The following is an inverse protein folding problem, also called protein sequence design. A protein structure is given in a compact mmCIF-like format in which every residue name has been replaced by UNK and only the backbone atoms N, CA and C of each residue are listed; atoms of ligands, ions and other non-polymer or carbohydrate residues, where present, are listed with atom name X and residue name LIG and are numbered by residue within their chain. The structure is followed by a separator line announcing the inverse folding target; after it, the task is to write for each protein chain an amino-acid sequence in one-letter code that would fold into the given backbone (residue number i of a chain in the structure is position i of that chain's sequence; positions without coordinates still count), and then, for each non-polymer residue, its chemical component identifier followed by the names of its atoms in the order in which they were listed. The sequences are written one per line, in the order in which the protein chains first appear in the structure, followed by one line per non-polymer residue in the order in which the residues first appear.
data_IF_911250661985
#
_entry.id   IF_911250661985
#
_cell.length_a   1.000
_cell.length_b   1.000
_cell.length_c   1.000
_cell.angle_alpha   90.00
_cell.angle_beta   90.00
_cell.angle_gamma   90.00
#
_symmetry.space_group_name_H-M   'P 1'
#
loop_
_entity.id
_entity.type
_entity.pdbx_description
1 polymer ?
#
# COMPACT_ATOMS: atom_id res chain seq x y z
N UNK A 1 57.72 7.91 6.22
CA UNK A 1 57.32 6.45 6.95
C UNK A 1 57.19 6.14 8.18
N UNK A 2 56.09 6.33 9.43
CA UNK A 2 56.08 5.77 10.81
C UNK A 2 55.43 4.56 10.54
N UNK A 3 55.38 3.49 11.39
CA UNK A 3 54.40 2.48 11.65
C UNK A 3 53.38 2.95 12.32
N UNK A 4 52.42 2.43 11.58
CA UNK A 4 50.66 2.40 12.12
C UNK A 4 50.63 0.91 12.87
N UNK A 5 51.48 0.87 13.96
CA UNK A 5 51.66 -0.29 14.63
C UNK A 5 51.16 -0.03 16.36
N UNK A 6 51.16 1.21 17.19
CA UNK A 6 51.30 1.41 18.52
C UNK A 6 49.58 2.11 18.86
N UNK A 7 48.39 2.20 17.69
CA UNK A 7 47.36 2.37 18.43
C UNK A 7 46.14 1.71 18.76
N UNK A 8 46.98 0.74 19.37
CA UNK A 8 45.64 -0.55 19.71
C UNK A 8 45.34 -1.10 20.88
N UNK A 9 46.39 -0.49 22.34
CA UNK A 9 46.49 -0.79 23.44
C UNK A 9 46.32 0.09 24.32
N UNK A 10 45.63 1.05 24.32
CA UNK A 10 45.44 1.83 26.01
C UNK A 10 44.05 1.85 25.63
N UNK A 11 43.18 1.93 26.44
CA UNK A 11 43.01 1.56 28.08
C UNK A 11 42.09 1.13 28.60
N UNK A 12 40.92 0.37 28.74
CA UNK A 12 40.10 -0.75 28.89
C UNK A 12 40.03 0.40 30.56
N UNK A 13 39.67 0.95 31.00
CA UNK A 13 39.67 1.38 32.63
C UNK A 13 39.42 2.75 32.78
N UNK A 14 37.68 3.68 32.72
CA UNK A 14 37.26 4.66 33.39
C UNK A 14 35.67 4.19 33.64
N UNK A 15 35.93 3.69 34.69
CA UNK A 15 34.61 3.09 35.26
C UNK A 15 34.41 3.08 37.36
N UNK A 16 34.71 3.95 37.45
CA UNK A 16 34.72 3.77 39.38
C UNK A 16 35.00 5.59 39.81
N UNK A 17 34.09 6.33 39.59
CA UNK A 17 33.98 7.23 40.87
C UNK A 17 32.61 8.58 40.59
N UNK A 18 31.46 7.58 40.52
CA UNK A 18 29.95 8.45 40.94
C UNK A 18 29.30 7.77 41.74
N UNK A 19 29.76 6.65 42.53
CA UNK A 19 29.03 6.25 43.75
C UNK A 19 29.48 7.07 45.00
N UNK A 20 29.33 8.61 45.16
CA UNK A 20 29.57 9.38 46.10
C UNK A 20 27.60 9.46 46.32
N UNK A 21 27.06 8.95 47.44
CA UNK A 21 25.85 9.03 47.47
C UNK A 21 25.64 10.39 48.94
N UNK A 22 25.28 11.71 48.36
CA UNK A 22 25.18 12.38 49.85
C UNK A 22 23.45 12.29 50.62
N UNK A 23 23.48 11.83 51.31
CA UNK A 23 22.49 11.47 52.13
C UNK A 23 21.92 12.79 52.72
N UNK A 24 21.26 13.44 51.82
CA UNK A 24 20.24 14.52 52.23
C UNK A 24 18.72 13.88 51.66
N UNK A 25 18.63 13.16 53.32
CA UNK A 25 16.91 13.28 53.18
C UNK A 25 16.28 14.46 53.13
N UNK A 26 16.38 15.12 52.21
CA UNK A 26 15.02 15.69 52.05
C UNK A 26 13.38 15.05 51.57
N UNK A 27 12.55 14.93 52.48
CA UNK A 27 11.27 14.38 52.03
C UNK A 27 10.79 15.23 50.92
N UNK A 28 11.34 15.00 49.87
CA UNK A 28 10.82 15.56 48.55
C UNK A 28 9.16 14.73 48.73
N UNK A 29 7.67 15.83 48.67
CA UNK A 29 6.74 15.73 48.99
C UNK A 29 6.58 15.56 47.29
N UNK A 30 6.37 14.35 46.76
CA UNK A 30 6.48 13.88 45.47
C UNK A 30 5.05 14.19 45.55
N UNK A 31 4.73 15.83 44.43
CA UNK A 31 3.17 15.55 43.98
C UNK A 31 2.74 14.44 43.53
N UNK A 32 1.33 14.04 44.28
CA UNK A 32 0.39 12.79 44.10
C UNK A 32 -0.29 13.20 42.91
N UNK A 33 0.24 13.92 41.51
CA UNK A 33 -0.65 14.16 40.58
C UNK A 33 -1.65 12.57 39.98
N UNK A 34 -2.67 12.29 40.48
CA UNK A 34 -3.61 11.36 40.07
C UNK A 34 -3.58 11.74 38.93
N UNK A 35 -2.72 10.84 37.76
CA UNK A 35 -2.88 10.36 37.01
C UNK A 35 -4.46 9.82 36.42
N UNK A 36 -5.59 10.63 35.79
CA UNK A 36 -6.59 10.22 35.34
C UNK A 36 -6.09 9.33 34.35
N UNK A 37 -5.58 7.85 34.40
CA UNK A 37 -5.73 7.29 33.16
C UNK A 37 -6.70 6.64 32.62
N UNK A 38 -7.42 6.70 31.12
CA UNK A 38 -8.43 6.25 30.73
C UNK A 38 -8.49 4.90 30.31
N UNK A 39 -9.07 4.14 30.96
CA UNK A 39 -8.67 2.71 30.56
C UNK A 39 -8.69 2.03 29.26
N UNK A 40 -9.83 3.17 28.83
CA UNK A 40 -10.44 2.56 27.47
C UNK A 40 -11.89 1.72 28.00
N UNK A 41 -12.48 1.66 28.82
CA UNK A 41 -13.86 1.49 28.87
C UNK A 41 -15.06 1.97 28.95
N UNK A 42 -15.61 1.85 27.75
CA UNK A 42 -16.82 2.63 26.92
C UNK A 42 -17.83 2.36 27.88
N UNK A 43 -17.95 1.05 28.89
CA UNK A 43 -19.21 1.54 30.36
C UNK A 43 -19.18 2.15 31.15
N UNK A 44 -17.89 2.57 31.63
CA UNK A 44 -17.77 3.56 33.08
C UNK A 44 -17.14 4.88 32.64
N UNK A 45 -16.59 5.10 31.39
CA UNK A 45 -15.33 6.15 31.09
C UNK A 45 -16.08 7.38 29.81
N UNK A 46 -16.05 8.46 30.07
CA UNK A 46 -16.13 9.14 28.93
C UNK A 46 -15.16 10.02 28.36
N UNK A 47 -14.03 9.36 27.23
CA UNK A 47 -12.75 9.47 27.11
C UNK A 47 -13.15 11.11 26.29
N UNK A 48 -13.76 11.48 25.73
CA UNK A 48 -13.81 12.56 25.19
C UNK A 48 -14.14 13.96 26.41
N UNK A 49 -14.36 13.84 27.41
CA UNK A 49 -14.51 14.86 28.27
C UNK A 49 -13.55 15.33 29.36
N UNK A 50 -12.41 14.26 29.45
CA UNK A 50 -11.07 14.45 29.81
C UNK A 50 -10.20 14.11 29.51
N UNK A 51 -9.79 13.92 28.49
CA UNK A 51 -8.45 13.30 27.02
C UNK A 51 -8.24 14.90 26.29
N UNK A 52 -7.14 15.45 25.76
CA UNK A 52 -6.63 16.45 25.20
C UNK A 52 -7.08 15.55 23.55
N UNK A 53 -7.37 16.43 22.60
CA UNK A 53 -7.87 15.58 21.26
C UNK A 53 -7.08 15.80 20.63
N UNK A 54 -5.75 15.12 20.65
CA UNK A 54 -4.36 14.49 19.98
C UNK A 54 -4.16 13.14 21.01
N UNK A 55 -5.07 12.51 21.74
CA UNK A 55 -5.04 11.25 21.85
C UNK A 55 -6.22 10.42 21.76
N UNK A 56 -7.30 11.63 21.59
CA UNK A 56 -8.38 10.57 21.32
C UNK A 56 -8.22 9.83 20.02
N UNK A 57 -7.28 9.98 19.51
CA UNK A 57 -7.47 8.98 18.18
C UNK A 57 -8.40 7.39 18.05
N UNK A 58 -7.51 6.88 19.15
CA UNK A 58 -8.35 5.09 19.03
C UNK A 58 -10.03 5.70 19.10
N UNK A 59 -10.37 6.40 20.22
CA UNK A 59 -11.80 6.39 20.13
C UNK A 59 -12.49 7.35 18.94
N UNK A 60 -12.00 7.88 18.74
CA UNK A 60 -12.39 8.62 17.01
C UNK A 60 -12.55 7.98 15.81
N UNK A 61 -11.12 7.02 15.87
CA UNK A 61 -11.38 5.37 14.71
C UNK A 61 -12.08 4.46 15.13
N UNK A 62 -12.84 4.50 16.26
CA UNK A 62 -13.40 3.44 16.88
C UNK A 62 -14.45 4.09 16.44
N UNK A 63 -14.86 4.88 16.84
CA UNK A 63 -16.56 6.09 16.01
C UNK A 63 -16.54 5.88 14.47
N UNK A 64 -15.42 6.01 14.27
CA UNK A 64 -15.34 6.37 12.27
C UNK A 64 -16.05 4.44 11.64
N UNK A 65 -14.77 3.63 12.53
CA UNK A 65 -15.63 2.40 12.06
C UNK A 65 -16.82 1.64 12.25
N UNK A 66 -17.13 2.20 13.13
CA UNK A 66 -18.65 1.64 13.62
C UNK A 66 -19.51 2.75 12.52
N UNK A 67 -18.89 3.90 12.18
CA UNK A 67 -19.93 4.49 10.94
C UNK A 67 -19.86 4.46 9.98
N UNK A 68 -18.58 3.52 9.34
CA UNK A 68 -18.74 3.21 8.19
C UNK A 68 -19.65 1.78 7.50
N UNK A 69 -21.07 2.12 6.69
CA UNK A 69 -21.78 1.16 6.28
C UNK A 69 -21.25 0.27 5.65
N UNK A 70 -21.17 -1.24 6.17
CA UNK A 70 -21.22 -2.59 5.93
C UNK A 70 -21.58 -2.54 4.37
N UNK A 71 -22.45 -1.87 3.77
CA UNK A 71 -22.97 -1.81 2.63
C UNK A 71 -22.94 -0.54 2.03
N UNK A 72 -21.65 -0.15 1.95
CA UNK A 72 -21.65 1.18 1.16
C UNK A 72 -21.19 0.26 -0.97
N UNK A 73 -21.67 1.34 -1.29
CA UNK A 73 -21.30 0.80 -2.90
C UNK A 73 -20.07 0.23 -3.34
N UNK A 74 -19.01 0.63 -2.35
CA UNK A 74 -17.25 -0.43 -2.37
C UNK A 74 -17.72 -1.61 -1.99
N UNK A 75 -18.72 -2.24 -1.26
CA UNK A 75 -18.84 -2.76 -0.60
C UNK A 75 -20.15 -3.71 -1.12
N UNK A 76 -21.25 -3.38 -2.29
CA UNK A 76 -22.23 -3.75 -2.31
C UNK A 76 -22.23 -4.41 -4.16
N UNK A 77 -20.59 -4.51 -4.72
CA UNK A 77 -20.60 -4.74 -6.15
C UNK A 77 -19.10 -5.57 -6.12
N UNK A 78 -19.25 -6.51 -6.08
CA UNK A 78 -18.18 -7.71 -6.84
C UNK A 78 -18.71 -9.03 -7.36
N UNK A 79 -19.11 -9.13 -8.62
CA UNK A 79 -19.68 -10.16 -9.05
C UNK A 79 -18.60 -11.22 -9.93
N UNK A 80 -17.74 -10.49 -10.20
CA UNK A 80 -16.41 -11.28 -10.78
C UNK A 80 -16.20 -12.60 -8.75
N UNK A 81 -15.61 -11.93 -7.98
CA UNK A 81 -15.11 -12.82 -7.05
C UNK A 81 -16.13 -14.01 -6.24
N UNK A 82 -17.76 -13.63 -6.75
CA UNK A 82 -18.89 -14.73 -6.34
C UNK A 82 -18.87 -15.76 -8.17
N UNK A 83 -18.48 -14.90 -9.11
CA UNK A 83 -18.28 -15.72 -10.75
C UNK A 83 -17.09 -16.66 -10.64
N UNK A 84 -16.24 -16.31 -10.21
CA UNK A 84 -14.15 -16.87 -9.70
C UNK A 84 -14.64 -18.14 -8.77
N UNK A 85 -15.98 -18.08 -8.00
CA UNK A 85 -15.84 -19.05 -6.97
C UNK A 85 -14.96 -19.12 -5.72
N UNK A 86 -14.32 -18.28 -5.23
CA UNK A 86 -13.54 -17.64 -4.69
C UNK A 86 -13.96 -18.05 -3.01
N UNK A 87 -13.54 -19.20 -2.81
CA UNK A 87 -13.96 -19.94 -1.03
C UNK A 87 -14.26 -18.61 -0.29
N UNK A 88 -14.73 -18.76 0.50
CA UNK A 88 -16.07 -17.58 0.94
C UNK A 88 -16.81 -15.73 1.13
N UNK A 89 -17.30 -16.61 -0.80
CA UNK A 89 -18.92 -15.78 -0.97
C UNK A 89 -19.92 -16.84 -0.88
N UNK A 90 -20.76 -16.66 0.46
CA UNK A 90 -22.09 -17.27 0.85
C UNK A 90 -22.94 -15.91 -0.27
N UNK A 91 -24.13 -16.59 -0.81
CA UNK A 91 -25.22 -16.23 -1.30
C UNK A 91 -25.58 -14.62 -1.42
N UNK A 92 -25.36 -14.19 0.04
CA UNK A 92 -25.46 -12.62 0.31
C UNK A 92 -24.01 -11.42 0.90
N UNK A 93 -22.80 -12.77 0.30
CA UNK A 93 -21.65 -12.07 0.76
C UNK A 93 -21.00 -11.10 -0.47
N UNK A 94 -20.87 -9.88 -0.49
CA UNK A 94 -20.18 -9.04 -1.96
C UNK A 94 -18.57 -9.11 -0.70
N UNK A 95 -17.66 -8.83 -1.64
CA UNK A 95 -16.53 -8.70 -1.52
C UNK A 95 -15.49 -7.47 -0.73
N UNK A 96 -15.81 -7.69 0.62
CA UNK A 96 -15.35 -6.02 1.52
C UNK A 96 -14.54 -5.31 1.28
N UNK A 97 -13.69 -4.81 0.62
CA UNK A 97 -12.75 -4.23 -0.27
C UNK A 97 -11.85 -2.96 1.31
N UNK A 98 -12.94 -2.67 1.52
CA UNK A 98 -12.34 -1.97 2.87
C UNK A 98 -11.59 -2.37 3.99
N UNK A 99 -12.59 -3.81 4.52
CA UNK A 99 -12.09 -4.92 4.95
C UNK A 99 -11.13 -5.79 4.91
N UNK A 100 -10.79 -5.72 3.45
CA UNK A 100 -9.70 -7.10 2.94
C UNK A 100 -8.24 -5.85 2.76
N UNK A 101 -8.12 -4.74 2.37
CA UNK A 101 -7.85 -3.92 2.69
C UNK A 101 -6.91 -3.64 3.87
N UNK A 102 -7.55 -3.56 4.97
CA UNK A 102 -7.58 -3.35 6.09
C UNK A 102 -6.71 -4.52 6.81
N UNK A 103 -7.52 -5.50 6.66
CA UNK A 103 -6.98 -7.07 7.11
C UNK A 103 -5.60 -7.37 6.55
N UNK A 104 -5.03 -7.36 4.94
CA UNK A 104 -3.96 -7.44 4.77
C UNK A 104 -2.94 -6.08 4.78
N UNK A 105 -3.54 -5.03 5.65
CA UNK A 105 -2.64 -4.30 6.10
C UNK A 105 -1.93 -3.50 5.02
N UNK A 106 -2.59 -3.27 3.63
CA UNK A 106 -1.79 -3.42 2.22
C UNK A 106 -1.55 -1.44 2.46
N UNK A 107 -2.79 -0.85 3.07
CA UNK A 107 -1.65 0.98 3.19
C UNK A 107 -0.04 1.22 4.48
N UNK A 108 -0.47 0.06 5.02
CA UNK A 108 0.90 -0.05 6.13
C UNK A 108 1.81 -0.37 5.43
N UNK A 109 1.84 -1.33 4.67
CA UNK A 109 2.98 -2.26 3.62
C UNK A 109 3.21 -1.16 2.54
N UNK A 110 2.39 0.01 2.20
CA UNK A 110 2.89 0.35 1.32
C UNK A 110 3.13 1.64 1.62
N UNK A 111 3.14 1.98 3.21
CA UNK A 111 3.83 3.03 3.68
C UNK A 111 5.47 2.25 4.18
N UNK A 112 5.41 1.20 4.64
CA UNK A 112 6.47 0.47 5.17
C UNK A 112 7.82 0.11 3.76
N UNK A 113 6.87 -0.03 2.65
CA UNK A 113 7.72 -0.40 1.27
C UNK A 113 8.19 1.37 0.50
N UNK A 114 7.67 2.31 1.85
CA UNK A 114 8.25 3.23 1.18
C UNK A 114 7.77 4.27 -0.13
N UNK A 115 6.65 3.29 -0.89
CA UNK A 115 6.58 3.26 -2.04
C UNK A 115 6.21 5.08 -2.51
N UNK A 116 5.40 5.93 -1.60
CA UNK A 116 5.07 7.14 -1.72
C UNK A 116 6.25 7.86 -2.08
N UNK A 117 7.35 7.84 -1.15
CA UNK A 117 8.34 8.19 -0.89
C UNK A 117 9.46 8.14 -1.69
N UNK A 118 9.60 6.88 -2.99
CA UNK A 118 10.22 6.30 -4.18
C UNK A 118 9.85 7.36 -5.52
N UNK A 119 8.45 7.06 -5.10
CA UNK A 119 7.37 7.79 -6.76
C UNK A 119 8.27 9.21 -6.50
N UNK A 120 8.20 10.12 -5.26
CA UNK A 120 8.55 11.06 -5.42
C UNK A 120 10.02 11.52 -5.37
N UNK A 121 10.74 10.37 -4.91
CA UNK A 121 12.15 9.92 -5.63
C UNK A 121 12.37 10.30 -6.92
N UNK A 122 11.67 9.69 -8.01
CA UNK A 122 11.41 9.41 -9.04
C UNK A 122 10.57 10.61 -9.97
N UNK A 123 10.39 11.89 -8.63
CA UNK A 123 9.40 13.08 -9.70
C UNK A 123 8.21 13.13 -9.69
N UNK A 124 7.46 11.99 -9.35
CA UNK A 124 6.22 12.31 -9.15
C UNK A 124 5.40 13.24 -7.88
N UNK A 125 5.64 14.59 -8.02
CA UNK A 125 4.77 15.32 -6.94
C UNK A 125 3.85 15.58 -7.58
N UNK A 126 2.83 15.85 -6.61
CA UNK A 126 1.48 17.03 -6.47
C UNK A 126 1.43 17.20 -8.19
N UNK A 127 2.40 18.48 -7.91
CA UNK A 127 2.10 19.10 -9.89
C UNK A 127 2.08 18.24 -10.89
N UNK A 128 3.34 17.31 -10.93
CA UNK A 128 3.76 16.63 -11.98
C UNK A 128 2.66 16.24 -12.11
N UNK A 129 1.39 15.29 -11.54
CA UNK A 129 0.59 14.57 -11.10
C UNK A 129 -0.60 15.52 -11.78
N UNK A 130 -1.02 16.75 -11.47
CA UNK A 130 -1.88 17.67 -12.58
C UNK A 130 -1.56 17.35 -13.69
N UNK A 131 0.13 17.46 -13.97
CA UNK A 131 0.22 17.80 -15.54
C UNK A 131 0.36 16.70 -16.14
N UNK A 132 0.43 15.58 -15.49
CA UNK A 132 0.13 14.43 -16.41
C UNK A 132 -1.41 14.06 -16.61
N UNK A 133 -2.68 14.50 -15.79
CA UNK A 133 -3.94 14.44 -15.53
C UNK A 133 -4.37 14.92 -17.59
N UNK A 134 -4.02 16.02 -18.06
CA UNK A 134 -4.27 16.51 -19.49
C UNK A 134 -3.67 14.68 -20.40
N UNK A 135 -2.25 14.60 -20.27
CA UNK A 135 -1.74 13.66 -20.77
C UNK A 135 -2.31 12.43 -20.79
N UNK A 136 -3.22 11.98 -19.74
CA UNK A 136 -3.81 10.88 -19.51
C UNK A 136 -5.21 10.66 -20.19
N UNK A 137 -5.56 12.20 -19.97
CA UNK A 137 -7.19 12.76 -20.89
C UNK A 137 -7.27 11.73 -22.21
N UNK A 138 -6.14 12.95 -22.34
CA UNK A 138 -5.63 12.41 -24.36
C UNK A 138 -5.48 11.26 -24.62
N UNK A 139 -4.87 10.36 -23.98
CA UNK A 139 -4.60 9.11 -23.45
C UNK A 139 -5.98 8.25 -23.97
N UNK A 140 -6.98 8.70 -23.44
CA UNK A 140 -7.92 7.98 -23.20
C UNK A 140 -7.95 7.20 -21.84
N UNK A 141 -7.05 7.00 -20.69
CA UNK A 141 -6.91 6.58 -20.02
C UNK A 141 -7.88 6.91 -19.02
N UNK A 142 -8.23 8.27 -18.49
CA UNK A 142 -9.58 7.86 -17.24
C UNK A 142 -11.05 8.06 -18.14
N UNK A 143 -11.30 8.51 -19.82
CA UNK A 143 -12.04 7.69 -20.38
C UNK A 143 -12.44 6.51 -20.11
N UNK A 144 -11.49 5.60 -20.39
CA UNK A 144 -11.36 3.87 -20.12
C UNK A 144 -11.24 3.90 -18.71
N UNK A 145 -10.96 4.28 -17.68
CA UNK A 145 -11.14 4.18 -16.56
C UNK A 145 -12.35 4.50 -16.09
N UNK A 146 -13.50 5.66 -16.07
CA UNK A 146 -14.48 6.19 -15.86
C UNK A 146 -15.71 5.30 -16.45
N UNK A 147 -15.04 4.62 -17.93
CA UNK A 147 -16.06 3.91 -18.52
C UNK A 147 -16.63 2.25 -18.13
N UNK A 148 -15.62 2.21 -17.55
CA UNK A 148 -15.17 0.63 -16.93
C UNK A 148 -15.33 0.47 -15.64
N UNK A 149 -15.47 1.78 -14.47
CA UNK A 149 -15.51 1.45 -13.17
C UNK A 149 -16.61 0.26 -12.57
N UNK A 150 -16.91 0.23 -13.47
CA UNK A 150 -17.79 -0.92 -12.91
C UNK A 150 -16.96 -2.87 -12.91
N UNK A 151 -16.14 -2.67 -13.92
CA UNK A 151 -15.68 -3.83 -14.22
C UNK A 151 -14.10 -3.63 -13.43
N UNK A 152 -13.52 -2.64 -13.14
CA UNK A 152 -12.59 -2.46 -12.59
C UNK A 152 -12.50 -2.57 -11.03
N UNK A 153 -14.14 -2.38 -10.24
CA UNK A 153 -13.98 -2.30 -9.08
C UNK A 153 -14.54 -4.05 -9.23
N UNK A 154 -15.61 -4.52 -9.79
CA UNK A 154 -16.02 -5.73 -9.24
C UNK A 154 -15.12 -7.05 -9.97
N UNK A 155 -14.18 -6.50 -10.97
CA UNK A 155 -13.42 -7.84 -11.46
C UNK A 155 -11.50 -7.67 -10.83
N UNK A 156 -11.67 -6.65 -11.11
CA UNK A 156 -10.00 -6.05 -10.89
C UNK A 156 -9.74 -5.79 -9.54
N UNK A 157 -10.15 -5.25 -8.77
CA UNK A 157 -10.15 -4.67 -7.99
C UNK A 157 -9.78 -5.99 -6.11
N UNK A 158 -10.79 -7.25 -6.59
CA UNK A 158 -10.58 -8.16 -5.56
C UNK A 158 -9.15 -8.94 -6.01
N UNK A 159 -8.84 -8.82 -7.54
CA UNK A 159 -6.91 -9.90 -7.73
C UNK A 159 -6.24 -8.99 -7.57
N UNK A 160 -6.62 -7.77 -7.30
CA UNK A 160 -5.37 -6.48 -6.79
C UNK A 160 -5.08 -6.63 -5.60
N UNK A 161 -6.39 -6.14 -4.48
CA UNK A 161 -6.22 -6.31 -3.11
C UNK A 161 -5.66 -7.90 -2.60
N UNK A 162 -6.20 -9.18 -2.84
CA UNK A 162 -5.58 -10.04 -2.67
C UNK A 162 -4.37 -10.54 -3.15
N UNK A 163 -4.07 -10.10 -4.21
CA UNK A 163 -2.55 -10.00 -4.76
C UNK A 163 -1.83 -9.12 -4.08
N UNK A 164 -2.06 -7.83 -3.95
CA UNK A 164 -1.19 -6.76 -3.85
C UNK A 164 0.21 -7.33 -2.57
N UNK A 165 -0.25 -7.91 -1.45
CA UNK A 165 1.09 -8.63 -0.57
C UNK A 165 2.30 -8.96 -1.73
N UNK A 166 1.80 -9.68 -2.74
CA UNK A 166 2.80 -10.22 -3.52
C UNK A 166 3.33 -8.92 -3.91
N UNK A 167 2.61 -8.69 -4.93
CA UNK A 167 2.66 -7.37 -6.26
C UNK A 167 3.78 -6.15 -5.43
N UNK A 168 3.27 -5.71 -4.58
CA UNK A 168 3.53 -4.28 -3.71
C UNK A 168 5.21 -4.46 -3.77
N UNK A 169 6.11 -5.15 -2.56
CA UNK A 169 7.24 -5.23 -2.95
C UNK A 169 7.75 -5.40 -4.69
N UNK A 170 7.42 -6.10 -5.63
CA UNK A 170 7.91 -5.90 -7.13
C UNK A 170 7.51 -4.14 -7.53
N UNK A 171 6.15 -3.78 -7.38
CA UNK A 171 6.37 -2.62 -7.88
C UNK A 171 7.15 -1.39 -7.18
N UNK A 172 7.02 -1.45 -5.86
CA UNK A 172 8.17 -0.66 -5.31
C UNK A 172 9.73 -0.94 -5.80
N UNK A 173 10.28 -2.06 -5.97
CA UNK A 173 11.39 -2.22 -6.72
C UNK A 173 11.59 -1.48 -7.86
N UNK A 174 10.20 -1.76 -8.76
CA UNK A 174 10.12 -1.27 -10.31
C UNK A 174 10.08 0.11 -10.19
N UNK A 175 9.46 0.52 -9.52
CA UNK A 175 9.74 2.28 -9.07
C UNK A 175 11.16 2.66 -8.62
N UNK A 176 11.68 1.80 -7.68
CA UNK A 176 13.29 2.15 -7.88
C UNK A 176 14.03 2.15 -9.05
N UNK A 177 14.22 1.01 -9.96
CA UNK A 177 14.50 0.93 -11.31
C UNK A 177 13.96 2.23 -12.06
N UNK A 178 12.60 2.78 -12.00
CA UNK A 178 12.19 3.92 -13.17
C UNK A 178 11.43 3.51 -14.37
N UNK A 179 11.46 4.19 -15.43
CA UNK A 179 10.81 3.92 -16.55
C UNK A 179 10.92 2.63 -17.06
N UNK A 180 12.54 2.15 -16.96
CA UNK A 180 12.55 1.19 -18.04
C UNK A 180 12.24 -0.65 -17.39
N UNK A 181 11.85 -0.35 -16.26
CA UNK A 181 11.46 -1.42 -15.35
C UNK A 181 9.72 -1.66 -16.11
N UNK A 182 8.79 -0.36 -16.08
CA UNK A 182 7.99 -0.43 -16.42
C UNK A 182 7.33 -0.85 -17.86
N UNK A 183 8.81 -0.10 -18.81
CA UNK A 183 8.74 -0.63 -20.28
C UNK A 183 9.42 -2.30 -20.50
N UNK A 184 10.10 -2.27 -19.74
CA UNK A 184 10.45 -4.01 -19.77
C UNK A 184 8.89 -4.96 -19.16
N UNK A 185 8.60 -4.50 -18.46
CA UNK A 185 7.12 -4.81 -17.96
C UNK A 185 5.59 -4.83 -19.29
N UNK A 186 6.02 -3.77 -19.95
CA UNK A 186 5.19 -3.82 -21.06
C UNK A 186 5.50 -4.27 -22.50
N UNK A 187 6.36 -4.29 -22.94
CA UNK A 187 7.32 -5.51 -23.68
C UNK A 187 7.26 -7.14 -23.05
N UNK A 188 7.16 -7.54 -22.56
CA UNK A 188 6.80 -8.51 -21.55
C UNK A 188 5.65 -9.09 -21.72
N UNK A 189 4.64 -8.20 -21.11
CA UNK A 189 3.12 -8.33 -21.42
C UNK A 189 2.56 -8.75 -22.99
N UNK A 190 3.15 -7.60 -23.64
CA UNK A 190 2.79 -7.58 -24.95
C UNK A 190 3.69 -8.63 -25.88
N UNK A 191 4.72 -8.97 -25.46
CA UNK A 191 5.35 -10.20 -26.18
C UNK A 191 4.31 -11.81 -25.45
N UNK A 192 4.36 -11.86 -24.42
CA UNK A 192 3.43 -13.15 -23.82
C UNK A 192 1.88 -13.08 -24.35
N UNK A 193 1.85 -11.92 -24.91
CA UNK A 193 0.42 -11.79 -25.62
C UNK A 193 0.18 -12.58 -26.76
N UNK A 194 1.45 -12.06 -27.80
CA UNK A 194 1.58 -12.13 -29.06
C UNK A 194 2.15 -13.66 -28.69
N UNK A 195 3.00 -14.18 -28.41
CA UNK A 195 2.91 -15.41 -27.83
C UNK A 195 2.35 -16.51 -27.42
N UNK A 196 1.29 -16.21 -26.56
CA UNK A 196 -0.25 -16.98 -26.07
C UNK A 196 -0.72 -16.73 -27.87
N UNK A 197 -0.74 -15.80 -28.16
CA UNK A 197 -2.27 -16.21 -29.36
C UNK A 197 -1.03 -16.65 -30.80
N UNK A 198 -0.06 -16.27 -31.08
CA UNK A 198 0.31 -17.47 -32.16
C UNK A 198 0.66 -18.68 -31.79
N UNK A 199 0.97 -18.97 -30.52
CA UNK A 199 0.80 -20.52 -30.55
C UNK A 199 -0.06 -21.50 -30.22
N UNK A 200 -1.01 -21.16 -30.83
CA UNK A 200 -2.39 -21.51 -30.66
C UNK A 200 -2.83 -22.37 -29.68
N UNK A 201 -2.29 -22.00 -28.44
CA UNK A 201 -2.75 -22.66 -27.24
C UNK A 201 -3.72 -22.16 -26.73
N UNK A 202 -4.84 -23.66 -26.17
CA UNK A 202 -5.91 -23.52 -25.87
C UNK A 202 -6.35 -23.41 -24.31
N UNK A 203 -7.20 -22.91 -23.82
CA UNK A 203 -7.69 -23.40 -22.38
C UNK A 203 -8.36 -24.27 -22.54
N UNK A 204 -7.69 -24.81 -21.36
CA UNK A 204 -8.47 -26.69 -21.86
C UNK A 204 -9.81 -26.97 -21.48
N UNK A 205 -10.17 -25.77 -20.54
CA UNK A 205 -11.69 -25.78 -19.97
C UNK A 205 -12.70 -25.36 -20.76
N UNK A 206 -12.43 -23.88 -21.40
CA UNK A 206 -12.97 -22.90 -22.20
C UNK A 206 -12.99 -23.26 -23.58
N UNK A 207 -11.92 -24.26 -24.41
CA UNK A 207 -12.13 -24.71 -26.03
C UNK A 207 -11.15 -23.08 -26.32
N UNK A 208 -11.20 -21.84 -25.45
CA UNK A 208 -10.92 -21.00 -26.09
C UNK A 208 -9.04 -20.61 -26.48
N UNK A 209 -8.80 -19.78 -27.24
CA UNK A 209 -7.57 -19.28 -27.47
C UNK A 209 -7.11 -19.22 -26.41
N UNK A 210 -5.81 -18.94 -25.43
CA UNK A 210 -4.90 -18.73 -24.81
C UNK A 210 -4.81 -17.41 -24.88
N UNK A 211 -4.37 -16.93 -26.19
CA UNK A 211 -3.97 -15.72 -26.32
C UNK A 211 -5.24 -14.98 -26.49
N UNK A 212 -6.83 -15.19 -26.85
CA UNK A 212 -7.96 -14.79 -26.71
C UNK A 212 -7.95 -13.89 -25.49
N UNK A 213 -8.25 -15.19 -24.45
CA UNK A 213 -8.18 -15.15 -23.47
C UNK A 213 -7.45 -13.92 -22.36
N UNK A 214 -6.35 -14.31 -22.28
CA UNK A 214 -5.34 -14.12 -21.62
C UNK A 214 -4.62 -12.40 -21.96
N UNK A 215 -5.19 -11.91 -23.26
CA UNK A 215 -5.23 -10.78 -23.96
C UNK A 215 -5.79 -10.07 -23.32
N UNK A 216 -7.14 -10.20 -23.36
CA UNK A 216 -8.12 -9.44 -22.59
C UNK A 216 -7.77 -8.94 -21.15
N UNK A 217 -6.69 -9.30 -20.22
CA UNK A 217 -5.95 -9.00 -19.27
C UNK A 217 -4.23 -8.54 -19.58
N UNK A 218 -3.73 -9.33 -20.21
CA UNK A 218 -2.39 -8.72 -20.93
C UNK A 218 -2.05 -7.35 -21.74
N UNK A 219 -3.57 -7.53 -22.37
CA UNK A 219 -3.44 -6.33 -23.48
C UNK A 219 -3.44 -4.83 -22.41
N UNK A 220 -4.19 -4.62 -21.80
CA UNK A 220 -4.81 -3.75 -20.77
C UNK A 220 -3.60 -3.36 -20.01
N UNK A 221 -2.46 -4.26 -19.30
CA UNK A 221 -1.53 -4.17 -18.65
C UNK A 221 -0.46 -3.99 -19.26
N UNK A 222 -0.19 -4.14 -20.67
CA UNK A 222 0.81 -3.66 -21.68
C UNK A 222 0.93 -2.33 -21.45
N UNK A 223 -0.52 -1.92 -21.76
CA UNK A 223 -0.86 -0.18 -22.14
C UNK A 223 -0.39 0.11 -20.93
N UNK A 224 -0.94 -0.19 -19.64
CA UNK A 224 -0.74 0.97 -18.55
C UNK A 224 0.68 0.65 -18.45
N UNK A 225 1.54 -0.37 -18.20
CA UNK A 225 2.79 -0.32 -17.91
C UNK A 225 3.69 0.71 -18.75
N UNK A 226 2.91 0.84 -20.11
CA UNK A 226 3.86 1.84 -21.16
C UNK A 226 3.71 3.30 -20.62
N UNK A 227 2.31 3.21 -20.33
CA UNK A 227 1.72 4.56 -19.76
C UNK A 227 2.35 5.15 -18.61
N UNK A 228 2.40 4.55 -17.88
CA UNK A 228 3.44 4.58 -16.33
C UNK A 228 5.12 4.53 -16.45
N UNK A 229 5.61 3.56 -17.72
CA UNK A 229 6.80 4.18 -18.18
C UNK A 229 7.33 5.65 -18.45
N UNK A 230 6.41 6.06 -19.59
CA UNK A 230 6.31 7.44 -20.06
C UNK A 230 5.88 8.33 -19.37
N UNK A 231 5.24 8.21 -18.26
CA UNK A 231 5.12 8.73 -17.26
C UNK A 231 5.99 9.30 -16.37
N UNK A 232 6.89 8.31 -15.74
CA UNK A 232 8.28 8.49 -15.11
C UNK A 232 9.40 8.85 -16.17
N UNK A 233 9.44 8.34 -17.62
CA UNK A 233 10.28 9.44 -18.32
C UNK A 233 10.09 10.90 -18.31
N UNK A 234 9.30 11.14 -18.39
CA UNK A 234 8.46 12.83 -18.10
C UNK A 234 9.07 13.78 -17.56
N UNK A 235 8.77 12.60 -16.20
CA UNK A 235 9.07 12.79 -14.73
C UNK A 235 10.95 13.02 -14.39
N UNK A 236 11.66 13.10 -15.23
CA UNK A 236 13.00 12.21 -14.39
C UNK A 236 14.09 13.47 -16.14
N UNK A 237 13.45 14.41 -17.09
CA UNK A 237 13.67 15.54 -17.89
C UNK A 237 13.14 16.71 -17.35
#
# INVERSE_FOLDING_TARGET
MAPLSSLLTLGLAASTSAFSTTSTSSVASRPSTKLYENFGFDFAEDQAENTPTSILGEANYKKWVNSVDPNNMLNRQSVLAVALGWEGTDEEDTYPVLSRVRELGLLEKTAELGVLSKLEAQGLTLEKAEELLPALEKLGVLKLVANNQQLLINGVAPIAIEGAPLLLPLVAGAIEVGPAAFYLAAATFAGLDFYLFSSGAEVPFLGLSAGGVAGLVLIPLSVVSAIVGGAFAQLKN
#
